data_IF_005612192849
#
_entry.id   IF_005612192849
#
_cell.length_a   1.000
_cell.length_b   1.000
_cell.length_c   1.000
_cell.angle_alpha   90.00
_cell.angle_beta   90.00
_cell.angle_gamma   90.00
#
_symmetry.space_group_name_H-M   'P 1'
#
loop_
_entity.id
_entity.type
_entity.pdbx_description
1 polymer ?
#
# COMPACT_ATOMS: atom_id res chain seq x y z
N UNK A 1 44.36 -66.24 -28.82
CA UNK A 1 44.58 -64.73 -27.75
C UNK A 1 43.43 -64.42 -28.50
N UNK A 2 42.07 -64.49 -27.36
CA UNK A 2 40.73 -63.11 -27.74
C UNK A 2 41.02 -62.10 -27.29
N UNK A 3 40.90 -60.57 -27.93
CA UNK A 3 41.44 -59.68 -27.37
C UNK A 3 39.63 -59.28 -26.96
N UNK A 4 39.19 -59.22 -26.01
CA UNK A 4 37.83 -58.48 -25.36
C UNK A 4 38.30 -56.97 -25.35
N UNK A 5 37.13 -56.12 -26.39
CA UNK A 5 36.97 -54.84 -26.11
C UNK A 5 36.18 -54.65 -25.43
N UNK A 6 36.68 -53.47 -24.11
CA UNK A 6 36.07 -53.40 -22.83
C UNK A 6 35.23 -52.07 -23.52
N UNK A 7 34.17 -51.62 -24.16
CA UNK A 7 32.87 -50.46 -24.19
C UNK A 7 33.33 -50.03 -23.29
N UNK A 8 33.46 -48.91 -22.91
CA UNK A 8 32.54 -48.08 -21.69
C UNK A 8 31.53 -47.23 -22.04
N UNK A 9 30.35 -47.19 -21.66
CA UNK A 9 29.25 -46.50 -22.13
C UNK A 9 29.51 -45.13 -21.03
N UNK A 10 29.93 -44.65 -21.93
CA UNK A 10 29.45 -42.73 -21.82
C UNK A 10 28.14 -42.54 -21.25
N UNK A 11 28.41 -42.32 -20.21
CA UNK A 11 27.10 -41.74 -19.58
C UNK A 11 26.73 -40.32 -19.19
N UNK A 12 26.19 -39.82 -20.01
CA UNK A 12 25.93 -38.17 -20.21
C UNK A 12 25.29 -37.74 -19.16
N UNK A 13 25.82 -36.73 -18.45
CA UNK A 13 25.19 -36.48 -17.27
C UNK A 13 24.19 -35.18 -18.01
N UNK A 14 23.29 -35.54 -18.12
CA UNK A 14 21.93 -34.32 -18.57
C UNK A 14 22.41 -33.54 -17.02
N UNK A 15 23.09 -32.39 -16.86
CA UNK A 15 22.76 -31.57 -15.84
C UNK A 15 21.50 -30.68 -16.10
N UNK A 16 19.94 -31.11 -15.32
CA UNK A 16 19.53 -30.39 -15.97
C UNK A 16 19.58 -28.96 -15.03
N UNK A 17 20.15 -27.92 -15.62
CA UNK A 17 20.22 -26.68 -15.37
C UNK A 17 18.94 -25.96 -14.85
N UNK A 18 18.61 -26.43 -13.69
CA UNK A 18 16.83 -25.85 -12.92
C UNK A 18 17.19 -24.34 -12.77
N UNK A 19 16.93 -23.14 -14.01
CA UNK A 19 17.50 -21.80 -13.76
C UNK A 19 16.67 -21.65 -12.96
N UNK A 20 17.11 -20.96 -11.58
CA UNK A 20 16.63 -20.39 -11.19
C UNK A 20 15.92 -19.24 -11.73
N UNK A 21 14.94 -19.04 -11.49
CA UNK A 21 14.18 -17.95 -12.27
C UNK A 21 14.12 -16.41 -10.98
N UNK A 22 15.51 -16.00 -11.28
CA UNK A 22 15.52 -14.64 -10.87
C UNK A 22 14.84 -13.67 -10.99
N UNK A 23 13.72 -13.03 -10.01
CA UNK A 23 12.77 -12.24 -10.20
C UNK A 23 13.76 -10.98 -9.61
N UNK A 24 13.56 -10.11 -10.22
CA UNK A 24 13.88 -8.42 -10.15
C UNK A 24 12.93 -7.41 -9.17
N UNK A 25 13.45 -7.28 -8.23
CA UNK A 25 12.55 -6.26 -7.33
C UNK A 25 12.83 -4.89 -7.05
N UNK A 26 12.02 -3.95 -7.00
CA UNK A 26 12.51 -2.97 -6.59
C UNK A 26 11.44 -2.64 -5.42
N UNK A 27 12.30 -1.70 -4.77
CA UNK A 27 11.86 -0.94 -3.38
C UNK A 27 11.16 0.27 -3.59
N UNK A 28 10.24 1.30 -3.11
CA UNK A 28 10.10 2.72 -3.73
C UNK A 28 10.01 3.27 -1.70
N UNK A 29 10.22 4.22 -1.86
CA UNK A 29 10.23 5.09 -0.24
C UNK A 29 8.66 6.46 -1.34
N UNK A 30 7.73 6.03 -0.41
CA UNK A 30 6.45 6.84 -0.60
C UNK A 30 6.19 7.73 1.00
N UNK A 31 6.19 9.26 0.77
CA UNK A 31 6.00 9.74 1.35
C UNK A 31 4.32 10.71 1.13
N UNK A 32 4.06 11.27 2.66
CA UNK A 32 2.54 12.14 2.40
C UNK A 32 3.42 13.48 2.00
N UNK A 33 2.66 14.08 1.23
CA UNK A 33 3.33 15.20 0.24
C UNK A 33 2.65 16.27 0.38
N UNK A 34 1.22 16.38 0.21
CA UNK A 34 0.13 16.69 0.49
C UNK A 34 -1.16 16.75 1.26
N UNK A 35 -1.63 17.70 2.12
CA UNK A 35 -3.21 17.20 2.75
C UNK A 35 -4.26 18.16 2.44
N UNK A 36 -5.76 18.07 1.74
CA UNK A 36 -6.92 19.10 1.60
C UNK A 36 -7.51 18.24 2.90
N UNK A 37 -7.62 19.70 3.35
CA UNK A 37 -8.94 19.50 4.45
C UNK A 37 -10.05 20.39 3.70
N UNK A 38 -11.57 20.32 4.47
CA UNK A 38 -12.48 20.64 3.28
C UNK A 38 -12.47 22.04 3.69
N UNK A 39 -12.07 23.07 2.56
CA UNK A 39 -12.48 24.57 2.10
C UNK A 39 -13.44 25.11 2.58
N UNK A 40 -14.33 24.34 2.75
CA UNK A 40 -15.50 24.88 3.28
C UNK A 40 -16.48 23.91 4.61
N UNK A 41 -15.48 24.07 5.14
CA UNK A 41 -15.76 23.77 6.80
C UNK A 41 -15.81 25.28 7.17
N UNK A 42 -16.83 25.92 7.80
CA UNK A 42 -17.32 27.19 8.51
C UNK A 42 -16.33 27.73 9.67
N UNK A 43 -15.34 26.80 9.46
CA UNK A 43 -14.45 27.19 10.52
C UNK A 43 -12.64 26.80 9.79
N UNK A 44 -12.12 27.82 9.12
CA UNK A 44 -10.63 27.49 8.75
C UNK A 44 -9.86 26.90 10.23
N UNK A 45 -9.65 25.47 9.54
CA UNK A 45 -8.61 25.58 11.16
C UNK A 45 -7.35 25.41 10.61
N UNK A 46 -6.95 25.87 11.66
CA UNK A 46 -5.71 26.55 12.27
C UNK A 46 -4.55 26.05 11.60
N UNK A 47 -3.42 26.38 11.29
CA UNK A 47 -1.97 25.11 10.47
C UNK A 47 -1.60 24.15 10.89
N UNK A 48 -1.81 23.61 9.81
CA UNK A 48 -1.59 22.36 9.00
C UNK A 48 -0.07 21.98 9.33
N UNK A 49 -0.01 20.84 10.32
CA UNK A 49 1.97 20.74 9.64
C UNK A 49 1.52 19.25 9.87
N UNK A 50 2.67 18.95 8.37
CA UNK A 50 2.65 17.29 8.18
C UNK A 50 3.79 17.68 8.89
N UNK A 51 4.59 16.28 9.46
CA UNK A 51 5.83 15.99 10.20
C UNK A 51 6.31 15.04 9.68
N UNK A 52 7.08 14.55 9.28
CA UNK A 52 7.75 13.24 8.89
C UNK A 52 8.74 12.89 9.78
N UNK A 53 8.52 11.48 10.42
CA UNK A 53 9.21 11.34 11.76
C UNK A 53 9.61 9.78 11.01
N UNK A 54 11.27 9.15 11.88
CA UNK A 54 11.24 7.81 11.87
C UNK A 54 11.11 7.45 13.10
N UNK A 55 10.51 5.65 13.15
CA UNK A 55 10.14 5.34 14.47
C UNK A 55 10.81 3.73 14.04
N UNK A 56 11.87 3.71 14.19
CA UNK A 56 12.99 2.56 14.06
C UNK A 56 13.35 2.91 12.71
N UNK A 57 13.83 1.59 11.74
CA UNK A 57 14.10 2.01 10.57
C UNK A 57 12.03 2.20 9.32
N UNK A 58 11.04 2.38 10.04
CA UNK A 58 10.10 2.85 9.05
C UNK A 58 9.63 4.37 9.41
N UNK A 59 9.16 5.02 8.15
CA UNK A 59 9.33 6.02 8.17
C UNK A 59 8.12 6.68 8.20
N UNK A 60 7.44 7.51 9.12
CA UNK A 60 5.61 7.53 9.32
C UNK A 60 5.55 9.48 9.08
N UNK A 61 4.56 9.49 9.23
CA UNK A 61 4.04 10.77 8.74
C UNK A 61 2.59 11.32 8.97
N UNK A 62 3.12 11.98 9.87
CA UNK A 62 2.05 12.65 10.82
C UNK A 62 1.17 14.16 10.24
N UNK A 63 0.22 14.13 10.16
CA UNK A 63 -1.05 15.21 10.24
C UNK A 63 -1.72 15.47 11.01
N UNK A 64 -2.21 17.07 11.36
CA UNK A 64 -2.75 17.13 12.52
C UNK A 64 -3.60 18.73 12.64
N UNK A 65 -4.82 18.44 12.87
CA UNK A 65 -5.24 19.62 12.61
C UNK A 65 -6.19 20.35 13.75
N UNK A 66 -6.99 21.01 14.32
CA UNK A 66 -8.33 20.79 15.15
C UNK A 66 -8.52 20.08 15.53
N UNK A 67 -9.17 19.12 14.72
CA UNK A 67 -10.24 18.16 15.29
C UNK A 67 -9.54 16.42 14.85
N UNK A 68 -8.12 16.57 14.12
CA UNK A 68 -7.88 15.03 14.13
C UNK A 68 -6.30 15.20 14.15
N UNK A 69 -5.79 13.79 14.29
CA UNK A 69 -4.17 13.92 14.58
C UNK A 69 -4.17 12.28 13.71
N UNK A 70 -3.86 12.21 12.65
CA UNK A 70 -3.29 10.89 11.90
C UNK A 70 -1.93 10.92 11.78
N UNK A 71 -1.59 9.54 12.19
CA UNK A 71 -0.01 9.01 11.45
C UNK A 71 -0.73 8.12 10.40
N UNK A 72 0.12 8.39 9.54
CA UNK A 72 0.36 7.33 8.17
C UNK A 72 1.89 6.57 8.29
N UNK A 73 1.70 5.52 7.61
CA UNK A 73 2.54 4.31 7.51
C UNK A 73 2.16 3.21 6.35
N UNK A 74 3.06 3.81 4.85
CA UNK A 74 2.63 2.60 3.79
C UNK A 74 3.45 1.71 3.88
N UNK A 75 2.71 0.85 3.18
CA UNK A 75 3.63 -0.52 3.74
C UNK A 75 3.72 -0.89 1.93
N UNK A 76 4.14 -1.73 1.16
CA UNK A 76 4.61 -1.91 -0.04
C UNK A 76 3.18 -2.55 -0.69
N UNK A 77 1.99 -2.91 0.41
CA UNK A 77 0.67 -3.77 -0.37
C UNK A 77 -0.39 -2.63 0.18
N UNK A 78 -0.10 -1.95 1.30
CA UNK A 78 -1.64 -1.17 2.34
C UNK A 78 -1.19 0.56 3.16
N UNK A 79 -1.79 1.10 3.10
CA UNK A 79 -1.77 1.87 3.40
C UNK A 79 -2.23 2.16 5.36
N UNK A 80 -1.34 2.14 6.21
CA UNK A 80 -1.80 1.74 7.70
C UNK A 80 -1.93 3.27 8.41
N UNK A 81 -2.55 3.17 9.17
CA UNK A 81 -3.12 4.46 10.07
C UNK A 81 -2.89 4.57 11.40
N UNK A 82 -2.75 5.39 12.21
CA UNK A 82 -4.01 5.82 13.81
C UNK A 82 -4.31 7.26 13.48
N UNK A 83 -5.85 7.38 13.50
CA UNK A 83 -6.65 7.99 13.79
C UNK A 83 -6.85 8.44 15.23
N UNK A 84 -6.35 9.43 15.96
CA UNK A 84 -6.83 10.39 16.76
C UNK A 84 -7.93 11.42 17.03
N UNK A 85 -9.28 11.36 17.53
CA UNK A 85 -10.15 12.23 17.88
C UNK A 85 -9.88 13.42 19.16
N UNK A 86 -9.54 14.54 18.39
CA UNK A 86 -9.39 15.71 18.97
C UNK A 86 -10.58 16.58 19.66
N UNK A 87 -11.39 15.97 18.88
CA UNK A 87 -12.87 16.70 19.68
C UNK A 87 -13.45 16.41 20.41
N UNK A 88 -14.52 17.20 20.79
CA UNK A 88 -15.43 17.07 22.47
C UNK A 88 -16.65 16.05 22.38
N UNK A 89 -16.71 15.62 21.30
CA UNK A 89 -17.88 14.84 20.29
C UNK A 89 -17.23 13.62 19.73
N UNK A 90 -17.58 12.50 19.10
CA UNK A 90 -17.94 11.29 18.52
C UNK A 90 -17.26 11.59 17.22
N UNK A 91 -16.88 11.21 16.19
CA UNK A 91 -15.92 10.91 14.90
C UNK A 91 -16.86 9.51 14.15
N UNK A 92 -17.30 9.72 13.02
CA UNK A 92 -17.52 8.31 12.28
C UNK A 92 -16.71 8.65 11.10
N UNK A 93 -16.60 6.88 10.94
CA UNK A 93 -15.53 6.53 9.09
C UNK A 93 -16.92 5.94 8.86
N UNK A 94 -17.14 5.90 8.10
CA UNK A 94 -18.06 5.12 6.82
C UNK A 94 -16.83 4.55 5.50
N UNK A 95 -16.84 3.71 5.34
CA UNK A 95 -15.62 2.65 5.27
C UNK A 95 -15.89 3.05 3.69
N UNK A 96 -17.10 2.48 2.93
CA UNK A 96 -17.66 2.77 1.97
C UNK A 96 -17.40 4.17 1.19
N UNK A 97 -17.11 4.94 1.95
CA UNK A 97 -17.11 6.40 1.38
C UNK A 97 -15.47 7.02 1.08
N UNK A 98 -14.72 6.04 1.58
CA UNK A 98 -13.32 6.16 1.61
C UNK A 98 -13.24 5.70 -0.01
N UNK A 99 -12.09 6.59 -0.77
CA UNK A 99 -11.61 6.09 -2.21
C UNK A 99 -10.53 6.44 -2.41
N UNK A 100 -9.59 5.21 -3.22
CA UNK A 100 -8.29 5.42 -3.41
C UNK A 100 -7.72 5.52 -4.59
N UNK A 101 -7.09 6.46 -5.08
CA UNK A 101 -6.72 6.61 -6.34
C UNK A 101 -5.38 6.17 -6.49
N UNK A 102 -4.97 5.41 -7.80
CA UNK A 102 -4.10 4.47 -8.02
C UNK A 102 -2.88 5.19 -8.52
N UNK A 103 -2.04 4.58 -8.43
CA UNK A 103 -0.33 4.99 -9.00
C UNK A 103 -0.52 5.32 -10.77
N UNK A 104 -2.01 5.04 -11.03
CA UNK A 104 -2.14 5.20 -12.57
C UNK A 104 -3.56 6.26 -13.00
N UNK A 105 -3.84 6.92 -11.73
CA UNK A 105 -4.74 7.74 -11.92
C UNK A 105 -6.12 7.00 -11.56
N UNK A 106 -6.67 6.06 -11.62
CA UNK A 106 -7.57 4.87 -11.64
C UNK A 106 -8.35 5.10 -10.01
N UNK A 107 -9.26 5.49 -9.85
CA UNK A 107 -9.94 5.39 -8.39
C UNK A 107 -10.72 4.11 -8.19
N UNK A 108 -10.44 3.57 -6.91
CA UNK A 108 -11.27 2.09 -6.67
C UNK A 108 -11.63 1.95 -4.94
N UNK A 109 -12.05 1.44 -4.24
CA UNK A 109 -12.51 1.10 -3.03
C UNK A 109 -11.40 0.27 -2.91
N UNK A 110 -11.63 0.71 -1.05
CA UNK A 110 -10.39 0.70 0.14
C UNK A 110 -11.89 -1.00 0.78
N UNK A 111 -10.47 -1.85 1.89
CA UNK A 111 -11.47 -3.05 2.48
C UNK A 111 -10.40 -2.79 3.36
N UNK A 112 -10.44 -2.16 4.91
CA UNK A 112 -9.93 -2.15 6.05
C UNK A 112 -9.73 -3.19 6.97
N UNK A 113 -8.99 -3.62 8.06
CA UNK A 113 -9.02 -4.75 8.63
C UNK A 113 -10.59 -5.35 9.39
N UNK A 114 -10.47 -6.98 9.15
CA UNK A 114 -11.22 -7.52 9.51
C UNK A 114 -12.73 -7.72 8.84
N UNK A 115 -11.70 -7.45 7.22
CA UNK A 115 -13.25 -7.48 6.19
C UNK A 115 -12.38 -9.19 5.02
N UNK A 116 -13.14 -9.87 5.40
CA UNK A 116 -13.07 -11.10 4.36
C UNK A 116 -12.32 -10.84 3.01
N UNK A 117 -11.54 -10.87 2.25
CA UNK A 117 -11.25 -11.39 0.86
C UNK A 117 -12.50 -11.81 0.30
N UNK A 118 -13.21 -12.38 0.51
CA UNK A 118 -14.60 -12.85 -0.50
C UNK A 118 -15.46 -11.34 0.24
N UNK A 119 -15.41 -11.15 1.08
CA UNK A 119 -16.23 -9.85 1.17
C UNK A 119 -15.88 -8.54 0.95
N UNK A 120 -15.16 -8.28 0.34
CA UNK A 120 -13.86 -6.80 0.00
C UNK A 120 -14.96 -6.22 -1.18
N UNK A 121 -15.74 -6.60 -1.41
CA UNK A 121 -16.82 -5.64 -2.25
C UNK A 121 -18.22 -5.58 -1.94
N UNK A 122 -18.31 -5.88 -0.85
CA UNK A 122 -19.52 -5.72 -0.01
C UNK A 122 -19.27 -4.59 0.75
N UNK A 123 -20.90 -3.98 1.42
CA UNK A 123 -20.63 -2.61 2.38
C UNK A 123 -20.10 -2.73 3.47
N UNK A 124 -19.19 -1.99 4.34
CA UNK A 124 -18.77 -2.18 5.54
C UNK A 124 -19.48 -1.42 6.32
N UNK A 125 -19.48 -1.80 7.77
CA UNK A 125 -19.82 -1.48 8.94
C UNK A 125 -18.80 -0.41 9.18
N UNK A 126 -19.99 0.62 8.98
CA UNK A 126 -19.11 1.98 9.71
C UNK A 126 -18.24 2.35 11.30
N UNK A 127 -17.29 2.98 11.48
CA UNK A 127 -16.20 2.80 12.75
C UNK A 127 -16.39 4.12 13.86
N UNK A 128 -17.37 3.92 15.07
CA UNK A 128 -17.13 5.08 16.16
C UNK A 128 -15.93 5.41 16.65
N UNK A 129 -15.26 6.82 16.42
CA UNK A 129 -13.83 7.09 17.40
C UNK A 129 -14.73 7.85 18.54
N UNK A 130 -14.70 7.55 19.58
CA UNK A 130 -15.48 8.49 20.94
C UNK A 130 -14.36 9.25 20.60
N UNK A 131 -14.64 10.38 21.70
CA UNK A 131 -13.73 11.59 22.36
C UNK A 131 -12.82 11.30 22.41
N UNK A 132 -11.58 11.91 22.43
CA UNK A 132 -10.32 11.29 22.80
C UNK A 132 -9.75 10.22 22.87
N UNK A 133 -10.26 9.21 21.83
CA UNK A 133 -9.86 8.04 21.47
C UNK A 133 -9.07 8.21 20.01
N UNK A 134 -8.22 6.66 19.60
CA UNK A 134 -7.67 6.68 18.60
C UNK A 134 -8.18 5.28 17.87
N UNK A 135 -7.97 5.45 16.73
CA UNK A 135 -8.25 3.61 16.08
C UNK A 135 -7.18 3.70 14.89
N UNK A 136 -6.52 2.46 15.35
CA UNK A 136 -5.61 1.85 14.18
C UNK A 136 -6.50 1.01 13.32
N UNK A 137 -5.99 1.32 11.84
CA UNK A 137 -6.83 0.48 11.05
C UNK A 137 -6.01 0.30 10.07
N UNK A 138 -6.06 -0.05 8.71
CA UNK A 138 -5.63 -0.41 7.52
C UNK A 138 -6.37 0.48 6.90
N UNK A 139 -6.00 0.40 5.02
CA UNK A 139 -6.43 0.54 4.09
C UNK A 139 -5.71 0.06 3.15
N UNK A 140 -6.27 -1.35 2.49
CA UNK A 140 -5.87 -2.07 1.25
C UNK A 140 -7.00 -1.87 0.17
N UNK A 141 -6.24 -1.60 -1.05
CA UNK A 141 -7.34 -1.17 -2.37
C UNK A 141 -7.77 -2.57 -2.67
N UNK A 142 -9.30 -2.66 -2.52
CA UNK A 142 -10.12 -3.81 -3.14
C UNK A 142 -9.31 -4.80 -4.62
N UNK A 143 -9.06 -4.20 -5.43
CA UNK A 143 -8.11 -4.23 -7.18
C UNK A 143 -7.04 -4.99 -6.48
N UNK A 144 -6.32 -4.68 -5.73
CA UNK A 144 -5.16 -5.49 -5.32
C UNK A 144 -5.08 -7.18 -4.74
N UNK A 145 -6.66 -7.15 -4.57
CA UNK A 145 -6.55 -8.31 -4.15
C UNK A 145 -7.46 -9.59 -4.82
N UNK A 146 -6.51 -10.71 -5.17
CA UNK A 146 -7.37 -11.51 -6.55
C UNK A 146 -7.52 -12.69 -5.76
N UNK A 147 -8.02 -13.94 -6.47
CA UNK A 147 -8.11 -15.18 -6.05
C UNK A 147 -7.41 -15.63 -6.91
N UNK A 148 -6.60 -16.96 -7.29
CA UNK A 148 -6.03 -17.60 -7.95
C UNK A 148 -6.11 -18.66 -7.82
N UNK A 149 -7.05 -19.32 -8.55
CA UNK A 149 -6.97 -21.21 -8.86
C UNK A 149 -5.86 -22.09 -9.02
N UNK A 150 -6.33 -23.65 -8.85
CA UNK A 150 -5.74 -24.06 -8.85
C UNK A 150 -4.94 -24.67 -7.63
N UNK A 151 -4.07 -25.62 -8.00
CA UNK A 151 -3.52 -26.73 -6.83
C UNK A 151 -2.62 -26.08 -5.60
N UNK A 152 -1.77 -24.67 -6.10
CA UNK A 152 -1.03 -23.63 -5.78
C UNK A 152 -1.82 -22.67 -5.49
N UNK A 153 -3.13 -22.13 -5.78
CA UNK A 153 -3.76 -21.30 -5.68
C UNK A 153 -4.26 -20.50 -4.31
N UNK A 154 -4.86 -19.41 -4.33
CA UNK A 154 -5.58 -19.14 -3.04
C UNK A 154 -5.21 -17.48 -3.38
N UNK A 155 -5.99 -16.68 -2.19
CA UNK A 155 -6.18 -15.44 -2.11
C UNK A 155 -4.47 -14.76 -2.27
N UNK A 156 -4.31 -13.84 -2.94
CA UNK A 156 -3.12 -12.99 -3.42
C UNK A 156 -3.57 -11.44 -3.25
N UNK A 157 -2.37 -10.72 -2.41
CA UNK A 157 -2.17 -8.70 -2.55
C UNK A 157 -1.09 -9.02 -3.58
N UNK A 158 -1.36 -7.64 -4.29
CA UNK A 158 -0.32 -7.02 -5.44
C UNK A 158 -0.02 -5.78 -4.45
N UNK A 159 1.12 -5.56 -4.72
CA UNK A 159 2.02 -3.99 -4.43
C UNK A 159 1.29 -3.24 -4.52
N UNK A 160 1.08 -1.67 -4.34
CA UNK A 160 0.52 -0.52 -4.28
C UNK A 160 1.20 -0.05 -5.97
N UNK A 161 2.65 -0.05 -5.57
CA UNK A 161 3.18 0.10 -6.76
C UNK A 161 4.25 -1.31 -7.60
N UNK A 162 3.73 -1.25 -8.81
CA UNK A 162 4.27 -2.58 -9.61
C UNK A 162 6.24 -2.83 -9.10
N UNK A 163 6.51 -3.32 -8.59
CA UNK A 163 7.86 -4.18 -7.73
C UNK A 163 8.15 -5.18 -8.81
N UNK A 164 7.55 -5.88 -9.01
CA UNK A 164 8.25 -7.81 -9.90
C UNK A 164 8.69 -7.59 -11.48
N UNK A 165 9.76 -7.46 -11.83
CA UNK A 165 10.05 -7.51 -13.07
C UNK A 165 10.82 -8.65 -13.06
N UNK A 166 10.87 -8.98 -14.56
CA UNK A 166 11.52 -10.52 -15.03
C UNK A 166 12.77 -10.03 -15.56
N UNK A 167 13.36 -9.11 -15.68
CA UNK A 167 14.65 -8.84 -16.00
C UNK A 167 14.91 -7.61 -15.35
N UNK A 168 16.60 -7.76 -15.31
CA UNK A 168 17.21 -6.65 -14.80
C UNK A 168 16.91 -4.77 -15.78
N UNK A 169 16.85 -5.18 -16.99
CA UNK A 169 16.64 -4.21 -17.78
C UNK A 169 15.05 -3.51 -18.41
N UNK A 170 14.16 -4.53 -17.75
CA UNK A 170 12.54 -4.10 -17.64
C UNK A 170 12.21 -3.62 -16.20
N UNK A 171 13.75 -3.76 -14.67
CA UNK A 171 13.29 -3.46 -13.81
C UNK A 171 13.70 -1.50 -13.88
N UNK A 172 15.20 -1.56 -14.28
CA UNK A 172 15.85 -0.13 -14.87
C UNK A 172 15.06 1.09 -15.50
N UNK A 173 14.35 0.46 -16.46
CA UNK A 173 13.38 0.81 -17.37
C UNK A 173 11.98 1.24 -16.56
N UNK A 174 11.15 0.36 -15.72
CA UNK A 174 10.36 0.17 -15.57
C UNK A 174 9.98 1.11 -13.72
N UNK A 175 10.79 0.76 -12.91
CA UNK A 175 10.89 1.28 -11.82
C UNK A 175 11.33 2.84 -11.42
N UNK A 176 12.40 3.21 -12.73
CA UNK A 176 12.35 4.82 -12.52
C UNK A 176 11.39 5.41 -12.38
N UNK A 177 10.20 5.45 -13.40
CA UNK A 177 9.07 5.54 -13.90
C UNK A 177 7.66 6.18 -13.33
N UNK A 178 7.96 5.72 -11.95
CA UNK A 178 7.21 6.19 -10.42
C UNK A 178 7.63 6.61 -9.96
N UNK A 179 8.80 7.39 -10.06
CA UNK A 179 9.08 8.22 -8.86
C UNK A 179 8.73 9.49 -9.23
N UNK A 180 7.96 10.24 -8.52
CA UNK A 180 7.42 11.95 -8.90
C UNK A 180 5.63 11.90 -9.14
N UNK A 181 5.01 10.02 -9.25
CA UNK A 181 4.23 9.82 -9.32
C UNK A 181 3.19 10.24 -8.21
N UNK A 182 1.85 9.84 -7.45
CA UNK A 182 1.44 10.11 -6.70
C UNK A 182 -0.09 8.91 -6.48
N UNK A 183 -0.54 8.71 -5.33
CA UNK A 183 -1.56 7.96 -4.87
C UNK A 183 -2.56 8.87 -3.82
N UNK A 184 -3.66 8.59 -3.97
CA UNK A 184 -4.42 9.80 -3.74
C UNK A 184 -5.76 8.67 -2.21
N UNK A 185 -5.84 9.44 -1.11
CA UNK A 185 -7.20 8.64 -0.33
C UNK A 185 -7.88 9.96 -0.05
N UNK A 186 -8.96 9.53 -0.21
CA UNK A 186 -9.82 10.61 -0.33
C UNK A 186 -10.78 9.53 1.23
N UNK A 187 -10.76 10.45 2.36
CA UNK A 187 -11.35 9.72 3.91
C UNK A 187 -12.24 10.95 4.37
N UNK A 188 -13.69 10.79 3.96
CA UNK A 188 -14.71 11.46 4.83
C UNK A 188 -14.82 11.13 6.40
N UNK A 189 -14.31 12.12 6.97
CA UNK A 189 -14.81 11.61 8.27
C UNK A 189 -16.35 12.50 8.98
N UNK A 190 -17.07 12.23 9.57
CA UNK A 190 -18.00 12.87 10.14
C UNK A 190 -17.96 13.44 11.26
N UNK A 191 -18.06 14.17 11.98
CA UNK A 191 -17.89 15.03 13.34
C UNK A 191 -19.11 15.85 13.34
N UNK A 192 -20.19 14.93 14.23
CA UNK A 192 -22.09 15.89 14.32
C UNK A 192 -22.33 15.89 13.71
N UNK A 193 -22.64 14.99 12.69
CA UNK A 193 -23.39 14.88 11.67
C UNK A 193 -22.37 15.67 10.30
N UNK A 194 -21.30 16.38 10.58
CA UNK A 194 -20.98 17.37 9.64
C UNK A 194 -20.07 16.41 9.04
N UNK A 195 -19.91 16.34 7.27
CA UNK A 195 -18.79 15.59 6.54
C UNK A 195 -18.02 16.33 6.49
N UNK A 196 -16.63 15.92 6.72
CA UNK A 196 -15.28 16.55 6.30
C UNK A 196 -14.34 15.93 5.48
N UNK A 197 -14.43 16.35 4.11
CA UNK A 197 -13.25 15.38 3.44
C UNK A 197 -12.22 15.44 3.34
N UNK A 198 -11.17 14.99 3.65
CA UNK A 198 -9.89 14.96 4.04
C UNK A 198 -9.22 14.13 2.22
N UNK A 199 -8.27 14.92 1.84
CA UNK A 199 -7.30 13.87 1.10
C UNK A 199 -5.87 14.35 0.85
N UNK A 200 -5.62 12.99 1.34
CA UNK A 200 -3.83 12.57 1.58
C UNK A 200 -3.61 12.61 -0.12
N UNK A 201 -2.42 12.73 -0.30
CA UNK A 201 -1.60 13.00 -1.59
C UNK A 201 -0.61 11.89 -1.49
N UNK A 202 -0.14 10.48 -1.38
CA UNK A 202 0.91 10.10 -1.36
C UNK A 202 2.04 10.41 -2.16
N UNK A 203 3.46 10.40 -2.55
CA UNK A 203 4.59 10.60 -3.78
C UNK A 203 5.23 9.87 -3.45
N UNK A 204 5.75 9.00 -4.26
CA UNK A 204 6.78 8.50 -5.05
C UNK A 204 8.07 8.67 -4.60
N UNK A 205 8.62 9.10 -3.59
CA UNK A 205 9.80 10.23 -4.00
C UNK A 205 11.14 9.31 -4.40
N UNK A 206 11.47 7.98 -4.17
CA UNK A 206 12.10 7.37 -4.37
C UNK A 206 12.09 5.91 -5.18
N UNK A 207 13.12 5.43 -5.92
CA UNK A 207 13.38 4.21 -6.14
C UNK A 207 14.58 3.86 -5.59
N UNK A 208 14.24 2.47 -4.75
CA UNK A 208 15.41 1.98 -4.01
C UNK A 208 16.44 1.11 -4.68
N UNK A 209 17.05 0.46 -5.56
CA UNK A 209 17.62 -0.31 -5.92
C UNK A 209 18.18 -1.24 -5.31
N UNK A 210 17.55 -2.49 -4.79
CA UNK A 210 18.08 -3.52 -3.69
C UNK A 210 19.09 -4.57 -4.48
N UNK A 211 19.61 -3.89 -5.80
CA UNK A 211 20.44 -5.15 -6.16
C UNK A 211 21.78 -5.04 -5.53
N UNK A 212 21.75 -6.35 -4.42
CA UNK A 212 23.18 -5.87 -3.63
C UNK A 212 24.55 -6.38 -4.91
N UNK A 213 25.11 -5.63 -4.82
CA UNK A 213 26.85 -5.31 -5.63
C UNK A 213 27.57 -6.60 -4.67
#
# INVERSE_FOLDING_TARGET
IKKQLFVIPFMGLLLSSCGMMQNYMASYSVGLSSVESPANAKQQFGETKVVDFKDGEVNKYRYEDDYIEIVWFVSSKQFNFELKNKTTHSMKINWDDISFVDINGKTGRVMHSGVKYTDRNNSQPSSTIPRGASLSDILLPTDNVSFISGQYGGWRESNLIPSFYKTQELLNAGAPSFVGKKMTILMPIIIESVQNDYTFEFNVDEWINNIKK
#
